data_IF_296014635811
#
_entry.id   IF_296014635811
#
_cell.length_a   1.000
_cell.length_b   1.000
_cell.length_c   1.000
_cell.angle_alpha   90.00
_cell.angle_beta   90.00
_cell.angle_gamma   90.00
#
_symmetry.space_group_name_H-M   'P 1'
#
loop_
_entity.id
_entity.type
_entity.pdbx_description
1 polymer ?
#
# COMPACT_ATOMS: atom_id res chain seq x y z
N UNK A 1 -4.59 12.15 -14.69
CA UNK A 1 -5.50 11.57 -15.33
C UNK A 1 -6.10 10.36 -14.93
N UNK A 2 -7.16 9.83 -14.66
CA UNK A 2 -7.18 8.43 -14.04
C UNK A 2 -6.35 7.36 -14.68
N UNK A 3 -6.26 6.39 -14.12
CA UNK A 3 -6.53 4.59 -14.42
C UNK A 3 -7.36 4.44 -14.99
N UNK A 4 -7.56 3.71 -16.74
CA UNK A 4 -8.46 2.79 -17.37
C UNK A 4 -8.69 1.48 -16.08
N UNK A 5 -10.09 0.85 -15.68
CA UNK A 5 -10.41 -0.05 -15.41
C UNK A 5 -9.83 -1.45 -16.16
N UNK A 6 -9.53 -1.06 -17.71
CA UNK A 6 -9.08 -1.68 -18.76
C UNK A 6 -7.94 -2.87 -17.83
N UNK A 7 -7.52 -1.87 -17.27
CA UNK A 7 -5.79 -2.58 -17.08
C UNK A 7 -5.94 -3.98 -16.09
N UNK A 8 -6.99 -3.65 -15.16
CA UNK A 8 -7.46 -4.79 -14.07
C UNK A 8 -7.34 -6.20 -14.57
N UNK A 9 -7.94 -6.56 -16.27
CA UNK A 9 -7.24 -7.45 -17.06
C UNK A 9 -6.15 -8.15 -16.73
N UNK A 10 -5.01 -6.83 -16.56
CA UNK A 10 -3.49 -7.49 -17.11
C UNK A 10 -3.15 -8.11 -15.86
N UNK A 11 -2.62 -8.99 -16.09
CA UNK A 11 -1.51 -9.60 -14.71
C UNK A 11 0.23 -9.22 -14.98
N UNK A 12 0.40 -8.26 -13.95
CA UNK A 12 1.60 -7.59 -14.19
C UNK A 12 2.64 -7.93 -13.45
N UNK A 13 3.42 -8.54 -13.33
CA UNK A 13 4.51 -8.68 -12.30
C UNK A 13 5.09 -7.46 -11.76
N UNK A 14 5.77 -6.59 -12.52
CA UNK A 14 5.92 -5.03 -11.94
C UNK A 14 4.50 -3.96 -12.52
N UNK A 15 4.94 -2.90 -11.30
CA UNK A 15 4.01 -1.43 -11.91
C UNK A 15 4.96 -0.23 -11.85
N UNK A 16 5.41 0.59 -12.16
CA UNK A 16 5.53 2.00 -11.98
C UNK A 16 4.75 2.62 -12.52
N UNK A 17 4.03 3.49 -11.85
CA UNK A 17 3.56 4.68 -12.44
C UNK A 17 4.14 5.57 -11.00
N UNK A 18 5.52 6.03 -10.75
CA UNK A 18 5.96 6.94 -9.75
C UNK A 18 6.06 8.20 -9.78
N UNK A 19 5.63 9.54 -9.54
CA UNK A 19 6.10 10.73 -10.23
C UNK A 19 5.60 11.18 -11.35
N UNK A 20 4.25 11.16 -11.44
CA UNK A 20 3.00 11.84 -12.20
C UNK A 20 1.59 12.42 -11.45
N UNK A 21 1.01 13.04 -12.30
CA UNK A 21 -0.19 13.55 -11.93
C UNK A 21 -1.57 12.74 -12.16
N UNK A 22 -1.14 11.69 -11.78
CA UNK A 22 -2.16 10.41 -11.82
C UNK A 22 -3.26 10.35 -10.52
N UNK A 23 -4.71 10.24 -11.05
CA UNK A 23 -5.85 10.81 -9.79
C UNK A 23 -6.39 9.16 -9.67
N UNK A 24 -7.55 9.50 -8.41
CA UNK A 24 -8.58 8.19 -8.54
C UNK A 24 -7.82 7.17 -7.87
N UNK A 25 -8.68 6.08 -8.73
CA UNK A 25 -8.40 4.42 -8.07
C UNK A 25 -7.62 3.96 -8.57
N UNK A 26 -6.64 3.17 -7.83
CA UNK A 26 -5.52 2.81 -8.31
C UNK A 26 -5.55 1.35 -7.78
N UNK A 27 -6.43 0.84 -6.95
CA UNK A 27 -6.40 -0.91 -6.91
C UNK A 27 -6.59 -1.63 -7.64
N UNK A 28 -6.61 -1.59 -9.01
CA UNK A 28 -6.99 -2.13 -10.11
C UNK A 28 -5.24 -3.18 -10.35
N UNK A 29 -4.30 -2.39 -9.51
CA UNK A 29 -3.15 -3.22 -9.49
C UNK A 29 -2.86 -4.35 -8.84
N UNK A 30 -3.95 -4.42 -7.61
CA UNK A 30 -4.08 -4.94 -6.25
C UNK A 30 -4.68 -6.51 -6.73
N UNK A 31 -5.24 -7.53 -5.85
CA UNK A 31 -5.83 -8.23 -5.99
C UNK A 31 -5.05 -9.54 -5.66
N UNK A 32 -5.76 -10.69 -4.87
CA UNK A 32 -5.09 -11.76 -4.29
C UNK A 32 -4.52 -12.92 -5.53
N UNK A 33 -5.35 -13.27 -6.48
CA UNK A 33 -5.06 -13.97 -7.97
C UNK A 33 -4.26 -13.28 -8.68
N UNK A 34 -3.58 -11.95 -8.53
CA UNK A 34 -2.48 -11.43 -9.58
C UNK A 34 -1.04 -11.72 -8.91
N UNK A 35 -0.03 -12.18 -10.21
CA UNK A 35 1.35 -12.36 -9.74
C UNK A 35 2.22 -11.02 -9.45
N UNK A 36 1.62 -9.88 -9.43
CA UNK A 36 2.32 -8.79 -9.25
C UNK A 36 3.29 -8.66 -7.73
N UNK A 37 4.59 -8.44 -7.97
CA UNK A 37 5.63 -8.63 -7.27
C UNK A 37 6.32 -7.07 -6.69
N UNK A 38 5.99 -6.04 -7.47
CA UNK A 38 6.57 -4.97 -7.45
C UNK A 38 5.60 -4.07 -7.46
N UNK A 39 5.12 -2.50 -6.65
CA UNK A 39 3.87 -1.74 -7.12
C UNK A 39 4.70 -0.47 -6.68
N UNK A 40 4.94 0.32 -7.46
CA UNK A 40 6.09 1.52 -7.42
C UNK A 40 4.57 2.90 -7.54
N UNK A 41 3.58 3.29 -6.54
CA UNK A 41 2.98 4.25 -7.26
C UNK A 41 3.15 5.89 -6.52
N UNK A 42 4.44 6.24 -5.98
CA UNK A 42 4.52 6.94 -4.79
C UNK A 42 4.56 8.32 -6.08
N UNK A 43 4.26 9.07 -4.80
CA UNK A 43 4.47 11.19 -5.80
C UNK A 43 2.95 10.84 -6.88
N UNK A 44 2.09 10.38 -6.52
CA UNK A 44 0.53 10.82 -6.91
C UNK A 44 -0.33 11.41 -6.80
N UNK A 45 -1.61 11.83 -6.84
CA UNK A 45 -2.63 11.83 -6.41
C UNK A 45 -3.76 10.78 -6.47
N UNK A 46 -3.58 9.21 -6.22
CA UNK A 46 -4.38 8.46 -6.04
C UNK A 46 -5.07 8.42 -4.92
N UNK A 47 -6.35 7.81 -4.98
CA UNK A 47 -7.15 8.07 -3.96
C UNK A 47 -7.82 6.85 -3.98
N UNK A 48 -7.80 5.55 -3.27
CA UNK A 48 -8.21 4.85 -2.68
C UNK A 48 -8.55 3.94 -1.30
N UNK A 49 -9.22 3.01 -0.89
CA UNK A 49 -9.66 2.01 0.38
C UNK A 49 -8.77 0.73 0.11
N UNK A 50 -7.26 1.01 0.04
CA UNK A 50 -6.43 0.39 0.94
C UNK A 50 -7.01 -1.01 1.48
N UNK A 51 -7.29 -1.05 2.55
CA UNK A 51 -7.92 -2.19 3.64
C UNK A 51 -9.00 -2.95 3.03
N UNK A 52 -9.09 -2.57 1.48
CA UNK A 52 -10.51 -3.17 0.71
C UNK A 52 -9.63 -4.43 -0.64
N UNK A 53 -8.14 -3.79 -0.55
CA UNK A 53 -7.37 -4.49 -1.92
C UNK A 53 -6.90 -6.07 -1.10
N UNK A 54 -7.06 -7.11 -2.07
CA UNK A 54 -6.81 -8.30 -2.00
C UNK A 54 -5.05 -8.01 -2.56
N UNK A 55 -4.37 -8.81 -2.29
CA UNK A 55 -2.81 -8.81 -2.23
C UNK A 55 -2.29 -10.17 -2.75
N UNK A 56 -1.71 -10.19 -3.52
CA UNK A 56 -0.47 -11.25 -4.12
C UNK A 56 0.21 -11.30 -3.46
N UNK A 57 0.61 -13.22 -3.09
CA UNK A 57 1.41 -13.68 -2.01
C UNK A 57 2.78 -13.70 -3.00
N UNK A 58 3.00 -13.18 -4.05
CA UNK A 58 4.37 -12.87 -4.54
C UNK A 58 5.24 -11.38 -4.29
N UNK A 59 4.34 -10.45 -3.46
CA UNK A 59 4.72 -8.96 -3.57
C UNK A 59 5.72 -9.00 -2.52
N UNK A 60 6.75 -8.34 -3.29
CA UNK A 60 8.71 -8.08 -2.77
C UNK A 60 8.52 -6.29 -2.44
N UNK A 61 7.78 -5.53 -3.04
CA UNK A 61 8.11 -4.46 -2.76
C UNK A 61 6.77 -3.52 -3.08
N UNK A 62 6.29 -2.32 -1.99
CA UNK A 62 5.59 -1.79 -2.09
C UNK A 62 5.79 -0.11 -2.02
N UNK A 63 5.58 0.45 -2.83
CA UNK A 63 5.79 2.08 -2.69
C UNK A 63 4.88 2.82 -3.35
N UNK A 64 4.16 3.07 -1.50
CA UNK A 64 2.91 4.25 -1.71
C UNK A 64 2.40 6.12 -1.47
N UNK A 65 3.88 5.93 -1.09
CA UNK A 65 3.94 7.36 -0.84
C UNK A 65 3.65 8.43 -1.27
N UNK A 66 2.94 9.90 -0.34
CA UNK A 66 2.81 10.81 -1.28
C UNK A 66 1.82 10.73 -1.99
N UNK A 67 0.28 9.79 -1.31
CA UNK A 67 -0.58 10.00 -2.39
C UNK A 67 -2.24 10.26 -1.42
N UNK A 68 -3.08 10.05 -2.01
CA UNK A 68 -4.53 10.10 -1.08
C UNK A 68 -5.15 8.91 -0.58
N UNK A 69 -3.80 7.76 -0.43
CA UNK A 69 -4.80 6.58 -0.09
C UNK A 69 -5.03 6.43 1.25
N UNK A 70 -6.07 6.41 1.62
CA UNK A 70 -7.09 5.66 2.92
C UNK A 70 -7.38 4.50 3.24
N UNK A 71 -8.03 4.06 4.40
CA UNK A 71 -8.14 3.21 4.93
C UNK A 71 -7.34 2.18 6.37
N UNK A 72 -7.52 1.22 6.55
CA UNK A 72 -6.90 0.33 7.29
C UNK A 72 -5.47 -0.46 6.23
N UNK A 73 -4.39 -0.12 7.38
CA UNK A 73 -4.07 -1.56 6.18
C UNK A 73 -3.88 -2.53 6.08
N UNK A 74 -4.72 -3.06 5.66
CA UNK A 74 -4.87 -4.88 5.08
C UNK A 74 -4.08 -6.05 5.86
N UNK A 75 -4.92 -6.58 7.02
CA UNK A 75 -4.24 -8.06 7.17
C UNK A 75 -3.18 -8.97 6.32
N UNK A 76 -3.55 -8.73 5.11
CA UNK A 76 -3.16 -9.20 4.13
C UNK A 76 -1.72 -9.46 4.15
N UNK A 77 -1.15 -8.22 4.56
CA UNK A 77 0.27 -7.60 4.61
C UNK A 77 1.67 -8.37 5.29
N UNK A 78 0.47 -8.95 6.70
CA UNK A 78 1.03 -9.61 7.53
C UNK A 78 1.51 -11.41 7.16
N UNK A 79 1.09 -12.14 5.78
CA UNK A 79 1.07 -13.20 5.01
C UNK A 79 2.29 -13.15 4.17
N UNK A 80 2.68 -11.94 3.87
CA UNK A 80 3.79 -11.47 2.70
C UNK A 80 5.15 -11.82 3.05
N UNK A 81 5.05 -12.78 2.74
CA UNK A 81 6.82 -13.96 2.81
C UNK A 81 8.00 -13.35 2.41
N UNK A 82 7.79 -12.58 0.73
CA UNK A 82 8.61 -12.18 0.45
C UNK A 82 8.94 -10.73 0.24
N UNK A 83 7.92 -10.03 1.48
CA UNK A 83 7.72 -8.13 1.48
C UNK A 83 9.24 -7.74 1.69
N UNK A 84 9.75 -7.29 1.02
CA UNK A 84 11.57 -6.45 1.71
C UNK A 84 11.33 -4.69 2.00
N UNK A 85 10.25 -4.45 0.67
CA UNK A 85 10.06 -3.29 0.43
C UNK A 85 8.89 -2.32 0.88
N UNK A 86 8.36 -1.55 1.92
CA UNK A 86 7.32 -0.91 2.02
C UNK A 86 7.18 0.30 2.41
N UNK A 87 6.50 1.39 1.72
CA UNK A 87 6.65 2.68 2.12
C UNK A 87 5.69 3.39 1.81
N UNK A 88 4.55 3.53 3.04
CA UNK A 88 3.19 4.14 3.34
C UNK A 88 2.75 5.28 3.79
N UNK A 89 4.13 6.03 4.01
CA UNK A 89 4.16 7.36 4.44
C UNK A 89 3.30 8.46 3.50
N UNK A 90 2.98 9.90 4.41
CA UNK A 90 1.91 10.70 3.73
C UNK A 90 1.36 10.43 2.69
N UNK A 91 0.01 9.68 3.30
CA UNK A 91 -1.09 9.34 3.32
C UNK A 91 -1.98 9.42 4.20
N UNK A 92 -3.49 8.86 4.26
CA UNK A 92 -4.89 9.53 4.91
C UNK A 92 -5.25 7.88 5.47
N UNK A 93 -4.06 7.23 5.54
CA UNK A 93 -4.06 6.15 6.21
C UNK A 93 -4.64 6.43 8.12
N UNK A 94 -5.42 5.01 8.34
CA UNK A 94 -6.31 5.02 9.70
C UNK A 94 -6.42 3.36 10.52
N UNK A 95 -6.35 3.42 11.70
CA UNK A 95 -6.02 2.57 12.50
C UNK A 95 -4.62 1.59 12.81
N UNK A 96 -4.78 1.03 13.58
CA UNK A 96 -3.83 -0.20 14.25
C UNK A 96 -3.04 -0.43 12.71
N UNK A 97 -1.51 -0.76 12.89
CA UNK A 97 -1.03 -1.17 11.65
C UNK A 97 -0.53 -2.61 11.99
N UNK A 98 -1.56 -3.83 11.46
CA UNK A 98 -1.82 -5.38 11.31
C UNK A 98 -0.18 -5.61 12.00
N UNK A 99 -0.39 -6.71 13.11
CA UNK A 99 0.76 -7.45 13.95
C UNK A 99 1.10 -8.22 13.26
N UNK A 100 2.21 -8.88 13.02
CA UNK A 100 2.56 -10.19 12.36
C UNK A 100 3.36 -9.84 10.80
N UNK A 101 4.34 -11.10 10.53
CA UNK A 101 4.96 -11.14 9.15
C UNK A 101 6.10 -9.91 9.24
N UNK A 102 6.08 -8.97 8.22
CA UNK A 102 7.32 -8.14 8.43
C UNK A 102 7.33 -7.02 8.20
N UNK A 103 6.07 -6.37 9.01
CA UNK A 103 5.65 -5.29 9.22
C UNK A 103 6.47 -4.28 10.02
N UNK A 104 6.34 -4.73 11.27
CA UNK A 104 7.37 -4.45 12.55
C UNK A 104 8.82 -4.38 12.60
N UNK A 105 9.16 -4.38 11.11
CA UNK A 105 10.35 -4.73 10.74
C UNK A 105 10.85 -3.51 9.51
N UNK A 106 9.82 -2.84 9.05
CA UNK A 106 10.18 -1.88 8.40
C UNK A 106 10.66 -0.37 9.57
N UNK A 107 11.40 0.87 8.70
CA UNK A 107 11.57 1.71 9.72
C UNK A 107 10.30 2.77 10.05
N UNK A 108 9.81 3.39 11.58
CA UNK A 108 8.73 4.06 11.41
C UNK A 108 8.52 5.18 10.58
N UNK A 109 9.70 5.90 9.39
CA UNK A 109 9.30 7.03 8.68
C UNK A 109 8.90 6.08 7.30
N UNK A 110 8.61 4.29 7.36
CA UNK A 110 8.04 3.95 6.39
C UNK A 110 6.54 4.25 6.51
N UNK A 111 6.06 4.45 7.56
CA UNK A 111 4.33 4.86 8.16
C UNK A 111 4.13 6.24 8.57
N UNK A 112 5.52 6.72 8.48
CA UNK A 112 4.89 8.36 9.11
C UNK A 112 4.06 9.26 7.95
N UNK A 113 3.51 10.61 8.64
CA UNK A 113 2.27 11.45 7.59
C UNK A 113 1.23 10.72 7.89
N UNK A 114 0.87 9.42 8.07
CA UNK A 114 -0.45 9.47 8.31
C UNK A 114 -1.19 9.53 9.73
N UNK A 115 -1.73 10.68 9.22
CA UNK A 115 -2.90 11.24 10.63
C UNK A 115 -3.18 10.24 11.97
N UNK A 116 -4.30 9.16 11.49
CA UNK A 116 -4.46 8.45 12.39
C UNK A 116 -3.86 6.75 12.48
N UNK A 117 -2.96 6.77 12.16
CA UNK A 117 -2.17 5.45 11.81
C UNK A 117 -1.59 5.07 13.13
N UNK A 118 -1.38 3.80 13.52
CA UNK A 118 -0.87 4.20 15.36
C UNK A 118 -0.34 2.52 14.86
N UNK A 119 0.12 2.02 16.16
CA UNK A 119 0.43 0.70 16.89
C UNK A 119 2.18 0.69 16.10
N UNK A 120 2.83 -0.48 16.33
CA UNK A 120 4.50 -0.89 15.97
C UNK A 120 4.42 -0.66 14.43
N UNK A 121 5.48 -0.35 14.10
CA UNK A 121 6.51 0.33 14.62
C UNK A 121 6.16 2.06 15.45
N UNK A 122 4.98 2.44 14.79
CA UNK A 122 4.38 4.05 15.33
C UNK A 122 4.34 4.09 17.02
N UNK A 123 3.94 5.24 17.27
CA UNK A 123 3.78 5.00 18.56
C UNK A 123 2.03 4.05 18.67
N UNK A 124 1.85 3.52 20.11
CA UNK A 124 0.49 3.16 20.71
C UNK A 124 -0.52 3.43 19.99
N UNK A 125 -2.01 3.20 19.80
CA UNK A 125 -3.11 3.78 19.12
C UNK A 125 -3.80 4.65 21.08
N UNK A 126 -4.57 5.60 20.36
CA UNK A 126 -5.29 6.33 21.35
C UNK A 126 -6.69 5.43 21.96
N UNK A 127 -6.76 5.25 23.15
CA UNK A 127 -7.91 4.78 23.36
C UNK A 127 -9.21 5.96 22.66
#
# INVERSE_FOLDING_TARGET
GKIPLSLAKLNLAFVDLSRNALEGDASVFFGSKKSTQKIWLDRNSFAFDIGKVGLSKNLEAIDLRNNKIYGTLPKGLTKLKYLSKLNVSNNDLCGEIPVGGKLQRFDESCYAHNRCLCGSPLGACKA
#
